data_IF_602720531572
#
_entry.id   IF_602720531572
#
_cell.length_a   1.000
_cell.length_b   1.000
_cell.length_c   1.000
_cell.angle_alpha   90.00
_cell.angle_beta   90.00
_cell.angle_gamma   90.00
#
_symmetry.space_group_name_H-M   'P 1'
#
loop_
_entity.id
_entity.type
_entity.pdbx_description
1 polymer ?
#
# COMPACT_ATOMS: atom_id res chain seq x y z
N UNK A 1 -2.00 13.03 6.83
CA UNK A 1 -3.20 12.41 6.63
C UNK A 1 -3.26 11.78 5.68
N UNK A 2 -4.14 10.87 5.33
CA UNK A 2 -4.07 10.08 3.96
C UNK A 2 -5.38 10.69 3.17
N UNK A 3 -4.88 10.59 1.74
CA UNK A 3 -6.09 10.95 0.65
C UNK A 3 -6.84 9.90 0.52
N UNK A 4 -7.74 9.74 -0.17
CA UNK A 4 -8.51 9.14 -0.30
C UNK A 4 -8.13 7.91 -1.37
N UNK A 5 -7.45 8.28 -2.48
CA UNK A 5 -6.81 7.19 -3.00
C UNK A 5 -5.80 6.94 -2.34
N UNK A 6 -5.26 6.91 -1.67
CA UNK A 6 -4.10 6.46 -0.50
C UNK A 6 -5.08 5.23 0.24
N UNK A 7 -6.09 5.55 0.46
CA UNK A 7 -6.90 4.69 1.81
C UNK A 7 -7.52 3.96 0.54
N UNK A 8 -7.92 4.06 -0.62
CA UNK A 8 -9.08 3.28 -1.45
C UNK A 8 -7.91 2.05 -2.44
N UNK A 9 -6.49 2.98 -2.47
CA UNK A 9 -5.13 1.79 -2.82
C UNK A 9 -4.88 0.50 -1.70
N UNK A 10 -4.74 0.48 -0.20
CA UNK A 10 -4.73 -0.21 0.87
C UNK A 10 -5.94 -0.60 0.47
N UNK A 11 -7.33 -0.27 0.91
CA UNK A 11 -8.13 -1.23 0.88
C UNK A 11 -8.31 -2.49 0.06
N UNK A 12 -8.27 -2.26 -1.91
CA UNK A 12 -8.32 -2.72 -2.80
C UNK A 12 -6.99 -3.99 -2.67
N UNK A 13 -5.43 -3.27 -2.09
CA UNK A 13 -4.75 -4.58 -1.32
C UNK A 13 -5.20 -5.35 -0.95
N UNK A 14 -6.37 -5.19 0.42
CA UNK A 14 -6.14 -5.92 1.98
C UNK A 14 -7.03 -6.82 1.08
N UNK A 15 -8.34 -6.21 0.14
CA UNK A 15 -9.35 -6.96 -0.45
C UNK A 15 -8.65 -7.99 -1.52
N UNK A 16 -7.86 -8.29 -1.90
CA UNK A 16 -7.53 -8.85 -2.90
C UNK A 16 -7.94 -8.19 -4.50
N UNK A 17 -7.88 -7.16 -4.37
CA UNK A 17 -8.97 -6.63 -5.37
C UNK A 17 -7.81 -5.80 -6.92
N UNK A 18 -7.22 -7.27 -7.03
CA UNK A 18 -6.34 -6.61 -7.95
C UNK A 18 -6.27 -5.88 -9.35
N UNK A 19 -7.56 -5.65 -9.80
CA UNK A 19 -7.54 -4.61 -11.15
C UNK A 19 -7.99 -2.92 -10.13
N UNK A 20 -8.97 -3.34 -9.08
CA UNK A 20 -8.90 -2.09 -8.73
C UNK A 20 -7.40 -1.41 -8.30
N UNK A 21 -7.09 -1.82 -7.61
CA UNK A 21 -5.36 -1.99 -6.88
C UNK A 21 -4.60 -0.88 -8.17
N UNK A 22 -4.96 -1.98 -9.14
CA UNK A 22 -3.55 -1.38 -10.23
C UNK A 22 -4.54 -0.06 -10.75
N UNK A 23 -5.91 -0.08 -10.83
CA UNK A 23 -6.40 1.16 -11.70
C UNK A 23 -5.84 2.44 -10.96
N UNK A 24 -6.24 2.50 -9.79
CA UNK A 24 -6.14 3.63 -8.61
C UNK A 24 -4.07 3.57 -8.53
N UNK A 25 -3.67 2.67 -8.71
CA UNK A 25 -2.11 3.21 -8.57
C UNK A 25 -1.99 3.97 -9.86
N UNK A 26 -2.35 3.89 -10.94
CA UNK A 26 -2.15 4.48 -12.21
C UNK A 26 -2.73 5.88 -11.50
N UNK A 27 -3.02 6.22 -10.78
CA UNK A 27 -3.56 7.52 -10.36
C UNK A 27 -2.70 8.55 -9.37
N UNK A 28 -1.56 7.29 -9.02
CA UNK A 28 -0.88 7.83 -7.81
C UNK A 28 0.48 8.10 -8.39
N UNK A 29 1.25 9.31 -7.58
CA UNK A 29 2.90 9.41 -7.95
C UNK A 29 3.70 7.95 -7.09
N UNK A 30 4.37 7.48 -8.17
CA UNK A 30 4.54 6.09 -7.66
C UNK A 30 5.51 6.31 -6.08
N UNK A 31 6.09 7.39 -6.09
CA UNK A 31 7.00 7.53 -4.63
C UNK A 31 5.93 7.04 -3.40
N UNK A 32 4.34 7.69 -3.63
CA UNK A 32 3.25 8.10 -2.64
C UNK A 32 3.14 6.38 -2.43
N UNK A 33 3.30 5.80 -3.28
CA UNK A 33 2.92 4.06 -3.70
C UNK A 33 4.16 3.01 -2.47
N UNK A 34 5.55 3.83 -3.00
CA UNK A 34 6.61 2.88 -2.18
C UNK A 34 6.46 3.42 -0.61
N UNK A 35 6.31 4.79 0.01
CA UNK A 35 5.83 5.08 1.35
C UNK A 35 4.44 4.90 1.50
N UNK A 36 3.53 4.37 1.24
CA UNK A 36 2.24 3.93 1.82
C UNK A 36 2.23 3.25 2.82
N UNK A 37 3.00 1.84 2.16
CA UNK A 37 3.52 0.57 3.53
C UNK A 37 3.53 0.87 5.07
N UNK A 38 4.75 1.95 4.70
CA UNK A 38 5.40 2.23 6.30
C UNK A 38 4.31 3.52 6.98
N UNK A 39 3.79 4.10 5.89
CA UNK A 39 3.05 5.04 6.69
C UNK A 39 1.73 4.54 7.35
N UNK A 40 0.94 3.50 6.58
CA UNK A 40 -0.08 2.68 7.21
C UNK A 40 0.66 2.30 8.60
N UNK A 41 0.80 1.15 8.33
CA UNK A 41 1.46 0.47 9.52
C UNK A 41 1.92 1.76 10.61
N UNK A 42 2.79 2.74 10.88
CA UNK A 42 2.69 3.24 11.69
C UNK A 42 1.81 4.58 12.19
N UNK A 43 0.27 4.28 11.12
CA UNK A 43 -0.88 4.70 11.66
C UNK A 43 -1.93 3.89 12.58
N UNK A 44 -1.56 2.96 12.28
CA UNK A 44 -1.89 2.02 13.64
C UNK A 44 -1.93 2.13 14.97
N UNK A 45 -2.61 1.72 16.10
CA UNK A 45 -2.92 2.10 17.39
C UNK A 45 -1.86 0.99 18.02
N UNK A 46 -0.93 1.28 19.19
CA UNK A 46 0.29 0.52 19.68
C UNK A 46 -0.56 -0.28 20.30
N UNK A 47 -1.85 -0.94 20.44
CA UNK A 47 -2.50 -1.65 20.73
C UNK A 47 -2.54 -2.92 19.88
N UNK A 48 -2.55 -2.94 18.22
CA UNK A 48 -2.47 -3.30 17.41
C UNK A 48 -1.10 -4.58 18.05
N UNK A 49 -1.68 -6.02 17.78
CA UNK A 49 -1.28 -7.40 17.70
C UNK A 49 0.10 -7.35 17.17
N UNK A 50 1.68 -7.27 17.58
CA UNK A 50 2.44 -7.17 16.67
C UNK A 50 2.80 -8.39 15.65
N UNK A 51 2.18 -9.47 15.70
CA UNK A 51 1.81 -10.38 14.43
C UNK A 51 1.34 -10.22 13.42
N UNK A 52 0.04 -9.22 13.59
CA UNK A 52 -0.79 -8.93 12.46
C UNK A 52 -0.12 -7.68 11.77
N UNK A 53 0.99 -6.96 12.73
CA UNK A 53 1.66 -5.81 12.24
C UNK A 53 2.52 -6.59 11.03
N UNK A 54 3.04 -7.22 11.75
CA UNK A 54 4.42 -8.08 10.54
C UNK A 54 3.40 -9.14 9.61
N UNK A 55 2.43 -9.53 9.64
CA UNK A 55 1.78 -9.49 8.26
C UNK A 55 1.17 -9.06 7.32
N UNK A 56 0.67 -7.58 7.94
CA UNK A 56 0.60 -6.63 7.17
C UNK A 56 1.37 -5.85 6.47
N UNK A 57 2.62 -5.87 7.15
CA UNK A 57 3.64 -5.05 6.65
C UNK A 57 4.10 -6.05 5.37
N UNK A 58 4.16 -7.33 5.44
CA UNK A 58 5.03 -7.84 4.42
C UNK A 58 3.59 -7.97 3.18
N UNK A 59 2.40 -8.18 3.26
CA UNK A 59 1.44 -7.90 2.15
C UNK A 59 1.86 -6.75 1.92
N UNK A 60 1.51 -5.75 2.98
CA UNK A 60 1.85 -4.53 1.80
C UNK A 60 3.36 -3.86 1.03
N UNK A 61 4.25 -4.36 1.11
CA UNK A 61 5.38 -4.29 0.71
C UNK A 61 5.66 -5.21 -0.37
N UNK A 62 4.70 -6.33 -0.25
CA UNK A 62 4.99 -7.38 -1.26
C UNK A 62 4.13 -6.26 -2.53
N UNK A 63 2.22 -6.18 -2.78
CA UNK A 63 1.75 -5.26 -3.07
C UNK A 63 2.97 -3.96 -3.89
N UNK A 64 3.28 -3.05 -2.91
CA UNK A 64 4.01 -1.86 -3.21
C UNK A 64 5.05 -2.22 -4.09
N UNK A 65 5.71 -3.49 -3.82
CA UNK A 65 6.91 -3.81 -4.76
C UNK A 65 6.80 -4.38 -6.07
N UNK A 66 5.48 -4.96 -6.33
CA UNK A 66 4.86 -5.09 -7.74
C UNK A 66 4.40 -4.23 -8.08
N UNK A 67 3.63 -3.22 -7.91
CA UNK A 67 3.33 -2.35 -8.12
C UNK A 67 4.06 -0.95 -8.75
N UNK A 68 5.59 -1.38 -8.35
CA UNK A 68 6.21 0.00 -8.24
C UNK A 68 7.24 -0.71 -9.49
N UNK A 69 7.35 -2.20 -9.54
CA UNK A 69 8.13 -2.55 -10.75
C UNK A 69 7.31 -2.72 -12.26
N UNK A 70 5.80 -2.04 -12.17
CA UNK A 70 4.98 -2.09 -13.41
C UNK A 70 5.23 -0.27 -13.68
N UNK A 71 5.84 0.34 -12.55
CA UNK A 71 6.11 1.84 -13.38
C UNK A 71 7.65 2.38 -13.06
N UNK A 72 8.08 2.04 -14.68
CA UNK A 72 9.10 2.52 -15.37
C UNK A 72 9.96 3.56 -15.27
N UNK A 73 9.25 4.48 -14.48
CA UNK A 73 10.04 5.74 -14.81
C UNK A 73 10.54 5.81 -13.19
N UNK A 74 10.68 5.12 -12.11
CA UNK A 74 10.81 4.72 -10.76
C UNK A 74 12.40 3.96 -10.61
N UNK A 75 13.07 3.77 -12.02
CA UNK A 75 13.87 2.87 -11.55
C UNK A 75 14.93 3.78 -11.65
#
# INVERSE_FOLDING_TARGET
>A
MFNNLEVALICAWLDGDEEAAIAIATMLQPLVIYRLPARYILSLDSSTDEEILKELAIVLSVKSKAELNRHPQVR
#
